data_IF_542250812597
#
_entry.id   IF_542250812597
#
_cell.length_a   1.000
_cell.length_b   1.000
_cell.length_c   1.000
_cell.angle_alpha   90.00
_cell.angle_beta   90.00
_cell.angle_gamma   90.00
#
_symmetry.space_group_name_H-M   'P 1'
#
loop_
_entity.id
_entity.type
_entity.pdbx_description
1 polymer ?
#
# COMPACT_ATOMS: atom_id res chain seq x y z
N UNK A 1 0.13 10.95 -10.72
CA UNK A 1 -0.05 9.86 -10.93
C UNK A 1 0.21 8.64 -9.79
N UNK A 2 -0.83 7.59 -10.12
CA UNK A 2 -0.89 6.37 -9.04
C UNK A 2 -0.55 5.37 -10.27
N UNK A 3 0.64 4.42 -9.87
CA UNK A 3 0.70 2.82 -10.70
C UNK A 3 0.98 1.82 -9.75
N UNK A 4 0.19 1.22 -10.20
CA UNK A 4 0.05 -0.28 -9.12
C UNK A 4 0.37 -1.36 -10.23
N UNK A 5 0.54 -2.59 -9.86
CA UNK A 5 0.27 -3.84 -10.29
C UNK A 5 0.44 -5.12 -9.66
N UNK A 6 0.38 -6.20 -10.17
CA UNK A 6 0.33 -7.29 -9.59
C UNK A 6 2.17 -7.74 -9.42
N UNK A 7 2.12 -8.08 -8.24
CA UNK A 7 4.08 -8.82 -7.80
C UNK A 7 4.13 -9.67 -7.09
N UNK A 8 5.06 -10.74 -7.87
CA UNK A 8 5.35 -11.75 -6.83
C UNK A 8 6.15 -11.65 -5.67
N UNK A 9 5.60 -11.76 -4.32
CA UNK A 9 6.70 -11.42 -3.12
C UNK A 9 6.54 -12.47 -2.71
N UNK A 10 7.86 -12.09 -1.93
CA UNK A 10 8.14 -13.16 -0.19
C UNK A 10 7.70 -12.18 0.54
N UNK A 11 6.78 -12.47 1.62
CA UNK A 11 6.76 -11.54 2.06
C UNK A 11 6.52 -12.27 3.89
N UNK A 12 6.99 -11.99 4.93
CA UNK A 12 6.96 -12.74 6.02
C UNK A 12 5.59 -11.56 6.80
N UNK A 13 4.92 -12.69 7.70
CA UNK A 13 3.72 -12.15 8.46
C UNK A 13 4.02 -11.94 9.71
N UNK A 14 2.94 -11.55 10.57
CA UNK A 14 3.50 -11.34 11.83
C UNK A 14 4.02 -11.98 13.13
N UNK A 15 3.96 -13.29 12.88
CA UNK A 15 4.32 -14.65 13.35
C UNK A 15 5.79 -14.83 12.77
N UNK A 16 6.64 -14.03 11.90
CA UNK A 16 8.05 -14.45 11.03
C UNK A 16 7.73 -15.71 10.22
N UNK A 17 6.29 -15.93 10.00
CA UNK A 17 6.62 -17.49 8.66
C UNK A 17 6.79 -16.70 7.20
N UNK A 18 7.34 -16.83 6.61
CA UNK A 18 7.31 -16.89 4.89
C UNK A 18 5.71 -17.10 3.73
N UNK A 19 5.51 -16.23 3.03
CA UNK A 19 4.82 -16.57 2.58
C UNK A 19 4.71 -15.96 1.08
N UNK A 20 4.49 -16.95 0.43
CA UNK A 20 4.79 -16.19 -1.08
C UNK A 20 3.10 -16.04 -1.55
N UNK A 21 2.77 -14.79 -2.39
CA UNK A 21 1.89 -14.31 -2.63
C UNK A 21 1.68 -13.15 -3.67
N UNK A 22 0.76 -12.72 -4.64
CA UNK A 22 0.65 -12.30 -5.53
C UNK A 22 -0.15 -10.98 -5.38
N UNK A 23 0.00 -10.06 -4.27
CA UNK A 23 -0.41 -8.93 -4.12
C UNK A 23 -0.45 -7.75 -5.43
N UNK A 24 -1.86 -6.86 -5.38
CA UNK A 24 -1.40 -5.48 -5.56
C UNK A 24 -0.82 -4.27 -5.48
N UNK A 25 0.02 -4.34 -6.14
CA UNK A 25 1.91 -3.19 -5.30
C UNK A 25 1.01 -2.08 -5.85
N UNK A 26 1.40 -0.94 -4.86
CA UNK A 26 1.52 0.50 -5.25
C UNK A 26 3.21 0.73 -5.62
N UNK A 27 3.46 0.80 -6.77
CA UNK A 27 4.48 0.95 -7.52
C UNK A 27 5.17 2.28 -7.19
N UNK A 28 4.56 3.36 -8.24
CA UNK A 28 4.59 4.83 -7.89
C UNK A 28 3.31 5.84 -7.58
N UNK A 29 3.83 6.64 -6.70
CA UNK A 29 2.30 7.52 -6.36
C UNK A 29 3.48 9.05 -6.14
N UNK A 30 2.39 9.86 -6.87
CA UNK A 30 2.96 11.25 -7.35
C UNK A 30 2.09 12.01 -7.51
N UNK A 31 1.91 13.11 -6.83
CA UNK A 31 1.32 14.13 -6.91
C UNK A 31 1.90 15.52 -6.96
N UNK A 32 1.58 16.24 -8.20
CA UNK A 32 2.26 17.62 -8.71
C UNK A 32 2.37 18.57 -6.80
N UNK A 33 3.29 19.00 -6.75
CA UNK A 33 3.79 19.81 -5.60
C UNK A 33 2.89 20.72 -5.04
N UNK A 34 2.17 21.73 -6.25
CA UNK A 34 1.29 22.59 -6.36
C UNK A 34 -0.19 22.55 -6.52
N UNK A 35 -0.37 20.61 -5.90
CA UNK A 35 -1.87 20.23 -5.93
C UNK A 35 -1.61 19.24 -4.64
N UNK A 36 -0.66 19.06 -3.89
CA UNK A 36 -0.46 18.67 -2.85
C UNK A 36 -1.28 19.16 -1.58
N UNK A 37 -1.89 18.04 -0.95
CA UNK A 37 -2.67 18.00 -0.05
C UNK A 37 -4.28 18.36 -0.28
N UNK A 38 -4.43 18.78 -1.27
CA UNK A 38 -5.56 19.17 -2.31
C UNK A 38 -7.28 17.85 -2.51
N UNK A 39 -6.59 16.73 -1.67
CA UNK A 39 -7.03 15.80 -1.94
C UNK A 39 -7.44 14.99 -3.16
N UNK A 40 -6.12 15.30 -4.62
CA UNK A 40 -6.33 14.59 -5.48
C UNK A 40 -5.45 13.02 -5.10
N UNK A 41 -4.73 13.16 -3.89
CA UNK A 41 -3.94 11.98 -3.93
C UNK A 41 -5.42 10.63 -3.44
N UNK A 42 -6.00 11.14 -2.85
CA UNK A 42 -7.53 10.21 -1.80
C UNK A 42 -8.03 9.77 -3.19
N UNK A 43 -8.35 11.00 -4.10
CA UNK A 43 -9.37 10.65 -5.28
C UNK A 43 -8.77 9.00 -5.79
N UNK A 44 -7.40 9.41 -6.17
CA UNK A 44 -6.69 8.36 -7.43
C UNK A 44 -6.45 7.06 -6.70
N UNK A 45 -5.88 7.37 -5.46
CA UNK A 45 -5.88 6.04 -4.68
C UNK A 45 -7.50 4.85 -4.38
N UNK A 46 -8.58 6.14 -4.03
CA UNK A 46 -10.23 5.81 -3.96
C UNK A 46 -10.51 4.41 -5.69
N UNK A 47 -9.83 5.48 -6.37
CA UNK A 47 -10.48 5.09 -7.87
C UNK A 47 -9.61 3.47 -8.16
N UNK A 48 -8.11 3.32 -7.79
CA UNK A 48 -7.62 2.11 -7.71
C UNK A 48 -8.33 0.97 -6.72
N UNK A 49 -8.74 1.41 -5.60
CA UNK A 49 -8.98 0.12 -4.68
C UNK A 49 -10.77 -0.07 -5.21
N UNK A 50 -11.67 0.96 -5.48
CA UNK A 50 -12.56 0.42 -6.44
C UNK A 50 -12.23 -0.62 -7.84
N UNK A 51 -11.26 -0.14 -9.08
CA UNK A 51 -11.42 -0.84 -9.49
C UNK A 51 -10.69 -2.22 -9.80
N UNK A 52 -9.45 -2.52 -8.80
CA UNK A 52 -9.10 -3.73 -8.04
C UNK A 52 -10.18 -3.97 -7.23
N UNK A 53 -10.65 -3.83 -6.87
CA UNK A 53 -11.73 -4.40 -5.62
C UNK A 53 -11.57 -4.72 -4.67
N UNK A 54 -10.51 -4.14 -3.88
CA UNK A 54 -9.66 -4.48 -3.14
C UNK A 54 -9.81 -3.46 -1.73
N UNK A 55 -9.58 -3.54 -0.53
CA UNK A 55 -8.84 -3.10 0.81
C UNK A 55 -7.41 -2.21 0.54
N UNK A 56 -7.18 -1.35 1.51
CA UNK A 56 -6.40 -0.49 1.55
C UNK A 56 -5.23 -2.00 2.20
N UNK A 57 -5.74 -2.40 3.30
CA UNK A 57 -4.63 -3.15 3.72
C UNK A 57 -4.32 -4.46 3.42
N UNK A 58 -4.84 -4.58 2.02
CA UNK A 58 -4.60 -6.14 1.37
C UNK A 58 -3.42 -5.55 0.58
N UNK A 59 -2.64 -4.15 -0.06
CA UNK A 59 -1.67 -3.67 -0.77
C UNK A 59 -0.13 -3.95 -0.31
N UNK A 60 0.50 -4.05 -0.94
CA UNK A 60 1.83 -3.73 -0.75
C UNK A 60 2.40 -2.89 -1.06
N UNK A 61 3.55 -1.88 -0.39
CA UNK A 61 4.20 -0.43 -1.14
C UNK A 61 5.13 -0.76 -1.09
N UNK A 62 5.86 -0.59 -2.37
CA UNK A 62 7.11 -0.33 -2.21
C UNK A 62 7.56 0.88 -2.24
N UNK A 63 8.60 0.81 -1.26
CA UNK A 63 9.59 1.97 -0.76
C UNK A 63 8.80 3.18 -0.18
N UNK A 64 7.73 3.04 0.48
CA UNK A 64 7.04 4.16 0.62
C UNK A 64 7.98 5.68 1.47
N UNK A 65 7.58 6.45 0.95
CA UNK A 65 7.99 7.65 1.70
C UNK A 65 7.27 7.69 3.11
N UNK A 66 7.88 8.68 3.98
CA UNK A 66 7.31 9.39 5.08
C UNK A 66 5.89 10.19 4.27
N UNK A 67 6.28 10.71 3.52
CA UNK A 67 4.61 11.36 2.95
C UNK A 67 3.98 10.19 3.05
N UNK A 68 3.99 9.19 2.15
CA UNK A 68 3.05 7.96 1.58
C UNK A 68 2.90 7.30 3.04
N UNK A 69 3.66 6.91 4.10
CA UNK A 69 2.84 6.73 5.05
C UNK A 69 2.26 7.38 5.85
N UNK A 70 2.36 8.30 6.16
CA UNK A 70 1.41 9.55 6.65
C UNK A 70 -0.03 9.67 5.82
N UNK A 71 0.46 9.68 4.76
CA UNK A 71 -1.24 9.89 3.82
C UNK A 71 -2.13 8.60 4.03
N UNK A 72 -1.62 7.36 3.80
CA UNK A 72 -2.03 5.75 4.25
C UNK A 72 -2.38 5.65 5.33
N UNK A 73 -2.07 6.37 7.33
CA UNK A 73 -2.44 6.35 7.93
C UNK A 73 -3.70 7.54 8.18
N UNK A 74 -3.41 8.48 7.75
CA UNK A 74 -4.70 9.22 7.96
C UNK A 74 -6.13 9.35 6.84
N UNK A 75 -6.17 8.36 6.12
CA UNK A 75 -7.09 8.59 4.91
C UNK A 75 -7.55 6.79 5.23
N UNK A 76 -6.98 6.12 5.66
CA UNK A 76 -7.18 4.83 5.29
C UNK A 76 -7.20 3.77 6.87
N UNK A 77 -6.43 5.01 8.17
CA UNK A 77 -6.05 4.09 9.05
C UNK A 77 -5.35 3.21 9.26
N UNK A 78 -4.38 2.95 8.04
CA UNK A 78 -2.90 1.90 8.24
C UNK A 78 -2.20 2.21 9.34
N UNK A 79 -1.84 1.85 10.47
CA UNK A 79 -0.71 2.17 11.20
C UNK A 79 0.12 0.58 11.60
N UNK A 80 1.23 0.54 11.78
CA UNK A 80 2.04 -0.11 12.62
C UNK A 80 2.39 -0.94 10.78
N UNK A 81 3.27 -0.21 10.11
CA UNK A 81 4.08 -0.87 9.50
C UNK A 81 4.34 -1.53 9.70
N UNK A 82 4.61 -3.11 8.57
CA UNK A 82 5.29 -4.02 8.35
C UNK A 82 6.45 -3.84 7.89
N UNK A 83 7.72 -3.35 7.75
CA UNK A 83 8.56 -3.40 6.44
C UNK A 83 9.63 -4.60 6.47
N UNK A 84 9.08 -5.11 5.04
CA UNK A 84 9.88 -6.47 4.22
C UNK A 84 11.09 -5.96 4.52
N UNK A 85 12.20 -7.40 4.43
CA UNK A 85 13.06 -7.57 3.60
C UNK A 85 13.17 -7.24 2.26
N UNK A 86 12.34 -6.92 1.07
CA UNK A 86 12.40 -6.73 -0.21
C UNK A 86 12.25 -5.30 -0.23
N UNK A 87 12.07 -4.54 0.92
CA UNK A 87 11.98 -3.48 0.78
C UNK A 87 9.94 -2.80 0.86
N UNK A 88 9.32 -3.62 0.19
CA UNK A 88 7.80 -3.62 0.49
C UNK A 88 7.30 -3.60 2.19
N UNK A 89 6.47 -2.43 2.20
CA UNK A 89 6.14 -2.02 3.53
C UNK A 89 4.02 -2.73 3.24
N UNK A 90 3.89 -3.56 4.09
CA UNK A 90 2.15 -3.96 4.19
C UNK A 90 1.68 -3.87 5.75
N UNK A 91 0.80 -3.37 5.91
CA UNK A 91 -0.01 -3.39 7.05
C UNK A 91 -0.79 -4.34 7.82
N UNK A 92 -1.09 -4.46 9.19
CA UNK A 92 -1.96 -5.58 9.81
C UNK A 92 -3.21 -5.33 9.11
N UNK A 93 -3.93 -6.80 8.84
CA UNK A 93 -4.48 -7.03 8.19
C UNK A 93 -4.74 -7.98 6.61
N UNK A 94 -3.34 -7.43 6.43
CA UNK A 94 -3.09 -7.79 5.17
C UNK A 94 -3.15 -9.71 4.77
N UNK A 95 -3.10 -10.34 5.61
CA UNK A 95 -3.16 -11.81 5.31
C UNK A 95 -4.86 -12.32 6.13
N UNK A 96 -5.49 -10.91 6.42
CA UNK A 96 -7.09 -11.24 6.72
C UNK A 96 -8.03 -12.35 5.73
N UNK A 97 -8.72 -13.02 5.63
CA UNK A 97 -9.52 -13.68 5.18
C UNK A 97 -8.99 -14.26 4.15
N UNK A 98 -7.64 -14.70 3.89
CA UNK A 98 -7.12 -15.89 3.35
C UNK A 98 -8.03 -17.41 3.13
#
# INVERSE_FOLDING_TARGET
>A
MLKVGIKRLFICDELGAHNEVDPICVLDFYIHESKQRSGFGHTLFNAVLQAEKTSPEKLAIDRPTFKSLAFLQKHYGLSSPLVQPNHYVIFPGFFDGR
#
